data_IF_237102422485
#
_entry.id   IF_237102422485
#
_cell.length_a   1.000
_cell.length_b   1.000
_cell.length_c   1.000
_cell.angle_alpha   90.00
_cell.angle_beta   90.00
_cell.angle_gamma   90.00
#
_symmetry.space_group_name_H-M   'P 1'
#
loop_
_entity.id
_entity.type
_entity.pdbx_description
1 polymer ?
#
# COMPACT_ATOMS: atom_id res chain seq x y z
N UNK A 1 25.65 -3.32 33.17
CA UNK A 1 25.12 -2.50 32.40
C UNK A 1 25.82 -2.62 31.20
N UNK A 2 25.22 -3.31 29.61
CA UNK A 2 25.63 -3.06 28.67
C UNK A 2 25.90 -2.22 27.81
N UNK A 3 27.17 -2.03 27.05
CA UNK A 3 27.72 -1.02 26.11
C UNK A 3 28.55 -0.78 25.19
N UNK A 4 28.34 -0.32 24.21
CA UNK A 4 29.15 -1.03 23.09
C UNK A 4 30.94 -1.00 23.28
N UNK A 5 31.56 -1.72 22.86
CA UNK A 5 33.37 -1.42 23.63
C UNK A 5 33.76 -0.61 22.24
N UNK A 6 33.18 -0.51 21.07
CA UNK A 6 34.05 -0.08 20.28
C UNK A 6 32.68 0.57 19.14
N UNK A 7 32.86 1.73 18.35
CA UNK A 7 32.22 2.27 17.48
C UNK A 7 31.78 1.44 16.03
N UNK A 8 30.21 1.02 15.73
CA UNK A 8 30.18 0.60 14.30
C UNK A 8 31.31 0.77 13.66
N UNK A 9 31.44 0.56 12.47
CA UNK A 9 31.91 0.81 10.96
C UNK A 9 31.06 1.00 10.13
N UNK A 10 31.15 2.24 8.73
CA UNK A 10 29.88 3.16 8.11
C UNK A 10 29.87 1.46 7.07
N UNK A 11 30.68 0.86 7.12
CA UNK A 11 30.01 -1.05 5.94
C UNK A 11 29.10 -1.39 7.24
N UNK A 12 29.82 -1.84 8.02
CA UNK A 12 28.73 -2.65 8.68
C UNK A 12 27.19 -2.12 9.11
N UNK A 13 27.17 -0.65 9.48
CA UNK A 13 25.89 -0.15 9.45
C UNK A 13 25.29 -0.07 8.48
N UNK A 14 25.81 0.23 6.91
CA UNK A 14 25.07 0.22 5.64
C UNK A 14 24.71 -1.19 5.44
N UNK A 15 25.52 -2.19 5.46
CA UNK A 15 25.32 -3.70 5.45
C UNK A 15 24.18 -3.88 6.36
N UNK A 16 23.68 -3.92 7.27
CA UNK A 16 23.03 -3.90 8.71
C UNK A 16 21.71 -3.34 7.89
N UNK A 17 21.64 -2.23 7.27
CA UNK A 17 20.32 -1.37 7.53
C UNK A 17 20.34 -1.71 5.52
N UNK A 18 21.01 -2.20 4.55
CA UNK A 18 20.94 -2.59 3.28
C UNK A 18 19.48 -3.80 3.60
N UNK A 19 19.19 -4.57 4.33
CA UNK A 19 18.18 -5.26 4.67
C UNK A 19 16.56 -4.41 5.39
N UNK A 20 16.35 -3.26 5.56
CA UNK A 20 15.44 -2.70 6.08
C UNK A 20 15.12 -1.60 4.77
N UNK A 21 14.79 -2.87 4.06
CA UNK A 21 13.40 -2.06 2.34
C UNK A 21 12.35 -2.36 2.81
N UNK A 22 11.59 -1.46 2.54
CA UNK A 22 9.85 -1.62 2.18
C UNK A 22 9.47 -2.78 1.55
N UNK A 23 8.35 -3.00 2.15
CA UNK A 23 8.12 -4.35 0.71
C UNK A 23 7.20 -3.56 0.11
N UNK A 24 6.34 -3.94 -0.98
CA UNK A 24 6.10 -3.38 -1.79
C UNK A 24 4.38 -3.80 -1.81
N UNK A 25 3.23 -3.48 -1.18
CA UNK A 25 1.82 -3.84 -1.56
C UNK A 25 1.49 -5.02 -2.29
N UNK A 26 0.81 -5.57 -2.44
CA UNK A 26 0.02 -6.53 -3.11
C UNK A 26 -1.21 -5.99 -3.72
N UNK A 27 -1.19 -5.68 -5.01
CA UNK A 27 -2.82 -4.76 -5.65
C UNK A 27 -2.79 -5.62 -6.40
N UNK A 28 -4.51 -5.95 -6.85
CA UNK A 28 -5.08 -6.37 -7.52
C UNK A 28 -5.64 -5.54 -8.71
N UNK A 29 -5.54 -6.04 -9.61
CA UNK A 29 -5.59 -5.44 -11.14
C UNK A 29 -7.19 -5.34 -11.84
N UNK A 30 -7.89 -4.34 -12.06
CA UNK A 30 -9.21 -4.51 -12.56
C UNK A 30 -9.53 -3.26 -13.45
N UNK A 31 -10.33 -3.12 -14.14
CA UNK A 31 -10.83 -2.97 -15.08
C UNK A 31 -12.49 -2.08 -15.13
N UNK A 32 -12.34 -0.59 -15.12
CA UNK A 32 -13.07 0.27 -15.07
C UNK A 32 -13.37 1.20 -15.70
N UNK A 33 -14.58 1.38 -16.38
CA UNK A 33 -14.74 1.94 -17.79
C UNK A 33 -13.49 1.95 -18.84
N UNK A 34 -13.21 0.89 -18.84
CA UNK A 34 -11.97 0.66 -19.75
C UNK A 34 -10.68 0.98 -19.74
N UNK A 35 -10.76 1.34 -18.32
CA UNK A 35 -9.15 1.71 -17.62
C UNK A 35 -8.83 0.77 -16.57
N UNK A 36 -7.67 0.52 -16.63
CA UNK A 36 -7.23 -0.37 -15.52
C UNK A 36 -6.88 0.51 -14.49
N UNK A 37 -7.41 -0.45 -13.44
CA UNK A 37 -7.56 0.60 -12.02
C UNK A 37 -6.45 -0.65 -10.92
N UNK A 38 -5.89 -0.25 -9.44
CA UNK A 38 -5.53 -0.87 -9.02
C UNK A 38 -6.46 -0.39 -7.73
N UNK A 39 -6.11 -1.82 -6.77
CA UNK A 39 -6.86 -2.01 -5.41
C UNK A 39 -5.96 -2.88 -4.51
N UNK A 40 -6.14 -2.14 -3.08
CA UNK A 40 -5.54 -3.29 -2.42
C UNK A 40 -6.79 -4.75 -2.71
N UNK A 41 -6.14 -6.22 -2.21
CA UNK A 41 -6.85 -7.09 -2.03
C UNK A 41 -7.90 -7.01 -0.58
N UNK A 42 -9.14 -7.58 -0.51
CA UNK A 42 -9.61 -7.69 0.73
C UNK A 42 -10.21 -5.99 1.34
N UNK A 43 -10.08 -4.73 0.57
CA UNK A 43 -10.26 -3.40 1.10
C UNK A 43 -11.67 -3.21 0.21
N UNK A 44 -12.53 -2.65 0.56
CA UNK A 44 -13.24 -1.89 0.03
C UNK A 44 -12.48 -0.55 -0.52
N UNK A 45 -13.20 -0.25 -2.15
CA UNK A 45 -13.13 0.44 -3.29
C UNK A 45 -13.59 1.69 -3.27
N UNK A 46 -13.13 3.11 -3.46
CA UNK A 46 -14.27 3.77 -3.75
C UNK A 46 -14.68 4.03 -4.55
N UNK A 47 -15.88 3.96 -5.43
CA UNK A 47 -16.72 3.93 -6.33
C UNK A 47 -16.27 5.45 -7.02
N UNK A 48 -16.25 6.10 -8.19
CA UNK A 48 -16.33 7.75 -8.35
C UNK A 48 -16.69 7.76 -9.69
N UNK A 49 -17.56 8.97 -10.02
CA UNK A 49 -18.65 9.40 -11.20
C UNK A 49 -17.36 9.88 -11.94
N UNK A 50 -17.79 9.63 -13.40
CA UNK A 50 -17.21 10.18 -14.58
C UNK A 50 -16.54 11.60 -14.12
N UNK A 51 -17.18 12.99 -13.49
CA UNK A 51 -16.31 14.05 -12.83
C UNK A 51 -15.38 13.77 -11.57
N UNK A 52 -14.82 12.29 -10.81
CA UNK A 52 -13.96 12.22 -10.33
C UNK A 52 -14.69 12.34 -9.08
N UNK A 53 -15.88 12.83 -8.42
CA UNK A 53 -16.82 12.94 -7.31
C UNK A 53 -17.27 11.37 -6.68
N UNK A 54 -16.43 10.98 -5.61
CA UNK A 54 -16.46 10.09 -4.55
C UNK A 54 -18.31 9.27 -4.55
N UNK A 55 -18.70 8.44 -4.57
CA UNK A 55 -20.12 8.41 -4.43
C UNK A 55 -20.12 6.96 -3.25
N UNK A 56 -19.49 6.22 -3.29
CA UNK A 56 -19.63 5.09 -2.27
C UNK A 56 -18.55 4.36 -2.09
N UNK A 57 -18.38 3.37 -1.07
CA UNK A 57 -17.66 2.44 -0.89
C UNK A 57 -18.19 0.93 -1.41
N UNK A 58 -17.52 0.31 -2.53
CA UNK A 58 -17.97 -0.93 -2.97
C UNK A 58 -17.30 -2.05 -2.23
N UNK A 59 -17.49 -3.26 -2.38
CA UNK A 59 -16.91 -4.31 -1.88
C UNK A 59 -17.60 -5.56 -2.60
N UNK A 60 -16.94 -6.24 -3.24
CA UNK A 60 -17.90 -7.50 -4.22
C UNK A 60 -18.70 -7.35 -4.78
N UNK A 61 -18.89 -6.02 -5.77
CA UNK A 61 -20.53 -5.80 -6.30
C UNK A 61 -20.92 -4.81 -5.42
N UNK A 62 -21.40 -4.78 -3.98
CA UNK A 62 -22.06 -4.30 -3.29
C UNK A 62 -21.69 -2.88 -2.81
N UNK A 63 -22.64 -1.98 -2.66
CA UNK A 63 -22.17 -1.00 -1.56
C UNK A 63 -21.93 -1.36 -0.30
N UNK A 64 -21.18 -0.92 0.73
CA UNK A 64 -20.64 -1.53 1.73
C UNK A 64 -21.23 0.50 2.76
N UNK A 65 -20.84 1.85 1.95
CA UNK A 65 -20.93 2.94 2.47
C UNK A 65 -20.94 3.62 1.82
N UNK A 66 -21.81 4.93 2.43
CA UNK A 66 -21.27 5.98 1.84
C UNK A 66 -20.51 6.94 1.56
N UNK A 67 -19.66 7.50 0.91
CA UNK A 67 -18.36 8.09 0.78
C UNK A 67 -18.23 9.57 1.25
#
# INVERSE_FOLDING_TARGET
MAVPKRKMSRANTRARRSQWKATVPTLVKTIENGKVVYSLPHQAKVVTDSAGTELFLEYKGRKVADA
#
